data_IF_840932116485
#
_entry.id   IF_840932116485
#
_cell.length_a   1.000
_cell.length_b   1.000
_cell.length_c   1.000
_cell.angle_alpha   90.00
_cell.angle_beta   90.00
_cell.angle_gamma   90.00
#
_symmetry.space_group_name_H-M   'P 1'
#
loop_
_entity.id
_entity.type
_entity.pdbx_description
1 polymer ?
#
# COMPACT_ATOMS: atom_id res chain seq x y z
N UNK A 1 -5.19 -12.70 -6.21
CA UNK A 1 -4.09 -12.25 -6.49
C UNK A 1 -2.86 -11.51 -5.40
N UNK A 2 -1.67 -11.48 -5.76
CA UNK A 2 -0.80 -11.49 -4.68
C UNK A 2 -0.15 -10.16 -5.48
N UNK A 3 0.39 -9.19 -4.55
CA UNK A 3 1.61 -7.77 -4.79
C UNK A 3 3.01 -8.93 -4.92
N UNK A 4 3.68 -8.26 -5.64
CA UNK A 4 4.81 -8.66 -6.11
C UNK A 4 6.02 -8.02 -5.51
N UNK A 5 6.69 -8.39 -4.85
CA UNK A 5 8.00 -7.50 -4.27
C UNK A 5 9.16 -8.02 -4.30
N UNK A 6 10.34 -7.14 -5.04
CA UNK A 6 11.63 -7.90 -5.01
C UNK A 6 12.29 -7.25 -3.62
N UNK A 7 12.97 -8.25 -2.63
CA UNK A 7 13.96 -7.71 -1.69
C UNK A 7 15.43 -8.11 -2.64
N UNK A 8 16.51 -6.82 -1.98
CA UNK A 8 17.81 -7.00 -2.99
C UNK A 8 18.41 -6.52 -1.92
N UNK A 9 19.65 -6.91 -1.45
CA UNK A 9 20.72 -6.23 -0.80
C UNK A 9 21.65 -5.10 -1.24
N UNK A 10 21.65 -4.10 -0.80
CA UNK A 10 21.88 -2.70 -1.13
C UNK A 10 22.98 -2.23 -0.28
N UNK A 11 23.75 -1.51 -0.32
CA UNK A 11 24.88 -0.55 0.36
C UNK A 11 23.99 0.64 0.76
N UNK A 12 23.55 1.07 2.16
CA UNK A 12 22.83 1.90 2.58
C UNK A 12 24.04 2.67 2.90
N UNK A 13 23.77 4.12 2.15
CA UNK A 13 24.89 5.00 2.29
C UNK A 13 24.56 6.18 2.99
N UNK A 14 23.26 6.30 3.68
CA UNK A 14 22.77 7.28 4.63
C UNK A 14 21.60 6.58 6.32
N UNK A 15 21.95 7.74 7.01
CA UNK A 15 21.17 7.56 8.03
C UNK A 15 21.72 6.66 9.32
N UNK A 16 21.15 6.07 10.25
CA UNK A 16 21.86 5.33 11.30
C UNK A 16 22.66 4.06 11.01
N UNK A 17 22.46 3.22 9.67
CA UNK A 17 22.99 1.98 9.10
C UNK A 17 24.04 2.19 8.45
N UNK A 18 24.43 3.36 7.52
CA UNK A 18 25.67 3.55 6.81
C UNK A 18 26.63 2.66 7.06
N UNK A 19 27.24 2.19 5.76
CA UNK A 19 28.01 1.48 5.37
C UNK A 19 28.17 -0.18 5.93
N UNK A 20 26.48 -0.68 5.96
CA UNK A 20 26.07 -1.36 6.32
C UNK A 20 25.22 -2.05 5.08
N UNK A 21 25.23 -3.54 4.79
CA UNK A 21 24.17 -3.80 3.88
C UNK A 21 23.03 -4.29 4.30
N UNK A 22 21.99 -3.96 3.63
CA UNK A 22 20.72 -4.23 3.83
C UNK A 22 19.45 -4.78 2.48
N UNK A 23 18.95 -5.76 3.02
CA UNK A 23 17.96 -6.08 2.16
C UNK A 23 16.26 -4.32 1.45
N UNK A 24 16.89 -4.46 0.98
CA UNK A 24 15.36 -3.11 0.50
C UNK A 24 14.70 -3.38 -0.13
N UNK A 25 12.98 -3.85 0.55
CA UNK A 25 11.75 -4.26 -0.37
C UNK A 25 11.48 -3.03 -1.32
N UNK A 26 11.28 -3.69 -2.63
CA UNK A 26 10.10 -2.21 -3.23
C UNK A 26 9.54 -3.60 -4.10
N UNK A 27 8.66 -2.95 -4.61
CA UNK A 27 7.59 -3.24 -5.45
C UNK A 27 8.34 -3.71 -6.92
N UNK A 28 7.87 -4.61 -7.52
CA UNK A 28 8.25 -5.40 -8.95
C UNK A 28 6.68 -4.70 -9.82
N UNK A 29 6.85 -3.77 -10.12
CA UNK A 29 6.00 -3.20 -10.73
C UNK A 29 5.56 -3.37 -12.06
N UNK A 30 4.62 -4.32 -12.72
CA UNK A 30 4.47 -4.75 -14.29
C UNK A 30 4.72 -3.63 -15.02
N UNK A 31 4.35 -3.55 -16.09
CA UNK A 31 4.74 -2.24 -16.89
C UNK A 31 3.41 -1.32 -17.28
N UNK A 32 3.49 -0.12 -17.52
CA UNK A 32 2.68 0.92 -17.46
C UNK A 32 1.63 0.30 -18.62
N UNK A 33 0.43 0.27 -18.07
CA UNK A 33 -0.73 -0.11 -19.34
C UNK A 33 -0.75 0.95 -19.76
N UNK A 34 -1.13 0.83 -21.03
CA UNK A 34 -1.72 2.31 -22.29
C UNK A 34 -3.19 2.45 -21.76
N UNK A 35 -3.70 3.51 -21.93
CA UNK A 35 -4.81 4.01 -21.27
C UNK A 35 -5.75 3.84 -22.52
N UNK A 36 -5.37 3.05 -23.96
CA UNK A 36 -6.11 2.16 -24.63
C UNK A 36 -6.74 0.98 -23.91
N UNK A 37 -5.68 0.09 -23.39
CA UNK A 37 -6.17 -0.87 -22.68
C UNK A 37 -7.30 -0.80 -21.62
N UNK A 38 -6.47 0.52 -20.79
CA UNK A 38 -8.24 0.32 -19.47
C UNK A 38 -9.35 1.06 -20.68
N UNK A 39 -9.53 1.77 -21.52
CA UNK A 39 -10.28 2.15 -22.27
C UNK A 39 -11.04 0.89 -22.87
N UNK A 40 -10.78 -0.18 -23.22
CA UNK A 40 -10.86 -1.33 -24.28
C UNK A 40 -11.37 -2.31 -22.80
N UNK A 41 -10.46 -2.43 -21.53
CA UNK A 41 -11.66 -2.97 -20.17
C UNK A 41 -12.51 -2.41 -19.80
N UNK A 42 -12.64 -1.31 -19.58
CA UNK A 42 -13.56 -0.12 -18.97
C UNK A 42 -15.28 -0.62 -20.12
N UNK A 43 -15.01 -0.52 -21.59
CA UNK A 43 -15.83 -0.41 -22.83
C UNK A 43 -16.71 -2.18 -22.29
N UNK A 44 -15.69 -2.60 -22.48
CA UNK A 44 -16.44 -4.30 -22.21
C UNK A 44 -16.74 -4.87 -21.06
N UNK A 45 -16.53 -4.23 -19.99
CA UNK A 45 -17.15 -4.12 -18.37
C UNK A 45 -18.28 -3.54 -18.71
N UNK A 46 -19.06 -2.28 -19.05
CA UNK A 46 -19.92 -1.64 -19.15
C UNK A 46 -20.59 -1.59 -20.29
N UNK A 47 -20.32 -2.44 -21.11
CA UNK A 47 -20.96 -2.78 -22.51
C UNK A 47 -21.80 -1.79 -23.21
N UNK A 48 -20.58 -0.57 -23.29
CA UNK A 48 -20.68 0.23 -24.19
C UNK A 48 -19.66 -0.03 -25.44
N UNK A 49 -19.76 0.79 -26.77
CA UNK A 49 -18.53 1.02 -27.45
C UNK A 49 -17.32 1.47 -27.16
N UNK A 50 -16.25 0.97 -27.92
CA UNK A 50 -15.30 1.82 -27.33
C UNK A 50 -14.93 3.38 -27.79
N UNK A 51 -15.46 3.45 -28.60
CA UNK A 51 -16.03 5.18 -29.25
C UNK A 51 -16.71 5.77 -28.04
N UNK A 52 -17.14 5.42 -27.52
CA UNK A 52 -18.16 5.76 -26.44
C UNK A 52 -17.24 6.06 -25.37
N UNK A 53 -16.68 5.36 -24.80
CA UNK A 53 -16.16 5.34 -23.90
C UNK A 53 -14.65 6.33 -24.07
N UNK A 54 -13.87 5.98 -24.66
CA UNK A 54 -12.95 7.00 -25.17
C UNK A 54 -13.45 8.37 -25.03
N UNK A 55 -14.41 8.83 -25.92
CA UNK A 55 -15.03 10.31 -25.66
C UNK A 55 -15.55 10.60 -23.81
N UNK A 56 -16.10 9.81 -23.27
CA UNK A 56 -16.52 9.78 -22.09
C UNK A 56 -14.97 10.35 -20.85
N UNK A 57 -14.34 9.10 -21.39
CA UNK A 57 -13.40 9.20 -20.62
C UNK A 57 -12.06 10.31 -20.82
N UNK A 58 -12.49 11.26 -21.78
CA UNK A 58 -11.60 12.28 -22.20
C UNK A 58 -12.47 13.42 -21.96
N UNK A 59 -13.34 13.40 -21.77
CA UNK A 59 -14.42 14.67 -21.10
C UNK A 59 -14.37 14.38 -19.63
N UNK A 60 -14.22 13.07 -18.87
CA UNK A 60 -14.19 13.24 -17.50
C UNK A 60 -12.19 13.66 -17.05
N UNK A 61 -11.45 13.61 -18.29
CA UNK A 61 -10.10 14.11 -17.67
C UNK A 61 -9.88 15.75 -17.88
N UNK A 62 -10.96 16.15 -18.92
CA UNK A 62 -11.03 17.44 -18.90
C UNK A 62 -11.37 18.19 -17.77
N UNK A 63 -13.01 17.71 -17.28
CA UNK A 63 -13.62 17.39 -16.40
C UNK A 63 -12.56 18.27 -14.75
N UNK A 64 -11.59 16.84 -14.79
CA UNK A 64 -11.09 17.01 -13.79
C UNK A 64 -9.77 17.84 -13.34
N UNK A 65 -9.24 18.40 -14.95
CA UNK A 65 -8.15 19.00 -14.97
C UNK A 65 -8.21 20.19 -14.78
N UNK A 66 -9.83 21.05 -15.48
CA UNK A 66 -10.58 21.80 -14.50
C UNK A 66 -10.61 22.20 -13.26
N UNK A 67 -10.94 21.25 -12.71
CA UNK A 67 -11.58 21.37 -11.07
C UNK A 67 -10.49 21.52 -10.14
N UNK A 68 -9.50 20.42 -10.78
CA UNK A 68 -8.36 20.69 -10.22
C UNK A 68 -7.47 21.86 -9.96
N UNK A 69 -7.19 22.67 -11.32
CA UNK A 69 -6.81 24.27 -11.47
C UNK A 69 -7.80 25.05 -10.67
N UNK A 70 -8.58 24.82 -10.65
CA UNK A 70 -10.28 25.53 -9.51
C UNK A 70 -9.65 25.21 -8.23
N UNK A 71 -8.70 24.57 -7.73
CA UNK A 71 -8.68 24.20 -6.40
C UNK A 71 -9.72 23.36 -5.37
N UNK A 72 -11.03 23.03 -6.56
CA UNK A 72 -11.51 22.14 -5.92
C UNK A 72 -10.87 20.58 -5.54
N UNK A 73 -11.49 19.99 -4.77
CA UNK A 73 -11.31 18.15 -4.02
C UNK A 73 -11.89 17.57 -5.00
N UNK A 74 -11.56 16.93 -6.03
CA UNK A 74 -12.07 15.98 -6.91
C UNK A 74 -12.42 14.91 -6.05
N UNK A 75 -13.19 14.25 -6.83
CA UNK A 75 -13.58 12.45 -6.42
C UNK A 75 -13.32 11.84 -7.22
N UNK A 76 -12.05 11.16 -7.19
CA UNK A 76 -12.11 9.62 -8.40
C UNK A 76 -12.67 8.52 -7.48
N UNK A 77 -13.22 8.18 -8.72
CA UNK A 77 -14.36 6.60 -8.37
C UNK A 77 -13.16 5.62 -8.05
N UNK A 78 -13.44 4.85 -6.95
CA UNK A 78 -12.88 3.36 -6.98
C UNK A 78 -11.39 3.88 -6.21
N UNK A 79 -10.80 5.09 -6.22
CA UNK A 79 -9.86 5.78 -5.89
C UNK A 79 -9.25 6.61 -4.98
N UNK A 80 -9.97 7.85 -4.78
CA UNK A 80 -9.64 8.82 -3.32
C UNK A 80 -10.16 10.22 -4.09
N UNK A 81 -9.61 10.68 -3.22
CA UNK A 81 -9.54 12.21 -3.55
C UNK A 81 -8.57 13.22 -4.10
N UNK A 82 -8.43 13.63 -5.19
CA UNK A 82 -7.16 14.63 -5.50
C UNK A 82 -7.81 15.83 -5.14
N UNK A 83 -6.36 16.50 -4.89
CA UNK A 83 -6.88 18.41 -4.70
C UNK A 83 -5.68 19.10 -5.02
N UNK A 84 -5.43 20.34 -5.02
CA UNK A 84 -4.08 21.20 -5.82
C UNK A 84 -3.96 21.58 -4.14
N UNK A 85 -2.23 21.30 -3.98
CA UNK A 85 -1.37 21.92 -2.92
C UNK A 85 -0.37 22.61 -3.59
N UNK A 86 0.24 23.57 -2.41
CA UNK A 86 1.34 23.97 -2.90
C UNK A 86 2.39 23.93 -1.86
N UNK A 87 3.86 24.01 -2.02
CA UNK A 87 4.80 24.01 -1.10
C UNK A 87 5.00 25.55 -0.90
N UNK A 88 5.37 26.25 -0.45
CA UNK A 88 5.92 27.82 -0.51
C UNK A 88 7.03 27.57 1.58
N UNK A 89 7.83 28.72 1.09
CA UNK A 89 8.24 29.31 2.47
C UNK A 89 7.91 30.42 2.91
N UNK A 90 8.06 30.00 4.24
CA UNK A 90 7.23 31.04 5.39
C UNK A 90 8.16 32.36 5.34
N UNK A 91 7.33 33.51 5.83
CA UNK A 91 7.73 35.03 6.14
C UNK A 91 7.45 35.37 7.42
N UNK A 92 8.02 36.20 7.76
CA UNK A 92 7.57 36.65 9.72
C UNK A 92 6.50 37.99 8.89
N UNK A 93 6.56 38.45 8.11
CA UNK A 93 5.66 39.76 8.00
C UNK A 93 5.13 39.65 6.67
N UNK A 94 3.91 40.28 6.72
CA UNK A 94 2.51 40.39 5.74
C UNK A 94 3.13 41.05 4.03
N UNK A 95 3.79 42.28 4.60
CA UNK A 95 4.89 42.78 2.78
C UNK A 95 5.83 41.79 2.17
N UNK A 96 6.22 40.54 3.03
CA UNK A 96 7.23 39.92 2.52
C UNK A 96 6.30 38.28 1.88
N UNK A 97 4.79 38.47 2.10
CA UNK A 97 4.08 37.30 1.58
C UNK A 97 4.08 37.54 -0.26
N UNK A 98 4.60 36.88 -1.13
CA UNK A 98 4.57 36.95 -2.59
C UNK A 98 5.15 35.83 -3.62
N UNK A 99 4.26 35.72 -4.39
CA UNK A 99 3.79 34.54 -5.28
C UNK A 99 5.22 34.00 -5.40
N UNK A 100 6.25 34.14 -5.40
CA UNK A 100 7.67 33.68 -5.15
C UNK A 100 7.98 33.21 -4.23
N UNK A 101 7.38 33.15 -3.00
CA UNK A 101 7.57 31.64 -1.97
C UNK A 101 6.97 30.20 -2.59
N UNK A 102 6.17 30.40 -3.48
CA UNK A 102 5.52 29.24 -3.83
C UNK A 102 6.68 28.46 -4.55
N UNK A 103 7.31 27.51 -4.12
CA UNK A 103 8.30 26.57 -4.57
C UNK A 103 8.16 25.77 -5.44
N UNK A 104 6.81 25.11 -5.10
CA UNK A 104 5.95 23.71 -6.50
C UNK A 104 4.26 24.21 -5.81
N UNK A 105 3.88 23.75 -6.87
CA UNK A 105 2.45 23.38 -7.65
C UNK A 105 2.60 21.66 -7.39
N UNK A 106 1.38 20.94 -6.67
CA UNK A 106 1.34 19.32 -7.29
C UNK A 106 -0.25 19.29 -6.53
N UNK A 107 -0.69 18.34 -7.03
CA UNK A 107 -1.74 17.13 -6.65
C UNK A 107 -1.18 16.64 -5.23
N UNK A 108 -2.23 16.31 -4.39
CA UNK A 108 -1.86 15.82 -3.23
C UNK A 108 -3.59 14.77 -3.55
N UNK A 109 -3.03 13.41 -3.24
CA UNK A 109 -3.89 12.36 -3.46
C UNK A 109 -4.03 11.68 -2.21
N UNK A 110 -5.52 11.81 -2.14
CA UNK A 110 -6.04 10.47 -0.45
C UNK A 110 -6.58 9.37 -1.12
N UNK A 111 -6.09 8.18 -0.68
CA UNK A 111 -6.77 7.13 -0.69
C UNK A 111 -8.17 6.90 -0.58
N UNK A 112 -8.99 6.55 -1.09
CA UNK A 112 -10.16 6.07 -0.38
C UNK A 112 -10.31 4.75 0.59
N UNK A 113 -11.24 5.12 1.54
CA UNK A 113 -10.76 3.82 2.94
C UNK A 113 -10.84 2.44 1.92
N UNK A 114 -12.12 2.19 1.26
CA UNK A 114 -11.86 0.99 0.91
C UNK A 114 -10.58 0.34 -0.33
N UNK A 115 -10.20 1.11 -0.91
CA UNK A 115 -8.93 1.21 -1.37
C UNK A 115 -7.86 0.37 -0.01
N UNK A 116 -7.57 1.43 0.15
CA UNK A 116 -6.80 1.19 1.96
C UNK A 116 -7.14 -0.23 2.33
N UNK A 117 -7.65 -0.51 2.66
CA UNK A 117 -8.11 -2.06 3.20
C UNK A 117 -8.25 -3.19 1.78
N UNK A 118 -8.42 -2.85 0.95
CA UNK A 118 -8.33 -4.13 -0.34
C UNK A 118 -6.45 -4.26 -0.18
N UNK A 119 -6.03 -2.64 -0.59
CA UNK A 119 -4.14 -2.90 -0.32
C UNK A 119 -3.69 -3.46 0.91
N UNK A 120 -4.40 -3.59 1.44
CA UNK A 120 -3.59 -4.45 3.00
C UNK A 120 -4.10 -5.77 3.10
N UNK A 121 -5.30 -5.67 2.68
CA UNK A 121 -5.59 -7.31 2.80
C UNK A 121 -5.44 -8.14 1.82
N UNK A 122 -4.42 -7.78 0.40
CA UNK A 122 -4.13 -7.82 -0.83
C UNK A 122 -2.60 -8.79 -0.07
N UNK A 123 -2.64 -10.20 -0.68
CA UNK A 123 -1.30 -11.03 -0.18
C UNK A 123 0.11 -10.67 -1.06
N UNK A 124 1.09 -10.31 -0.60
CA UNK A 124 2.48 -10.32 -1.10
C UNK A 124 3.35 -11.56 -0.51
N UNK A 125 3.98 -11.94 -2.09
CA UNK A 125 4.59 -12.69 -2.82
C UNK A 125 6.20 -11.78 -2.87
N UNK A 126 7.47 -11.78 -2.20
CA UNK A 126 8.60 -11.49 -2.05
C UNK A 126 9.49 -12.69 -2.43
N UNK A 127 10.07 -12.29 -3.40
CA UNK A 127 11.46 -12.60 -3.60
C UNK A 127 12.26 -12.21 -3.30
N UNK A 128 13.29 -12.90 -2.78
CA UNK A 128 14.62 -11.90 -2.40
C UNK A 128 16.09 -12.48 -2.88
N UNK A 129 16.76 -11.15 -3.53
CA UNK A 129 17.73 -11.32 -4.28
C UNK A 129 19.50 -11.33 -3.63
N UNK A 130 20.27 -11.73 -3.51
CA UNK A 130 21.60 -11.87 -3.53
C UNK A 130 22.01 -10.15 -3.99
N UNK A 131 23.32 -9.88 -4.30
CA UNK A 131 24.38 -8.97 -4.48
C UNK A 131 23.94 -9.26 -6.22
N UNK A 132 24.16 -10.58 -6.37
CA UNK A 132 24.45 -10.89 -7.86
C UNK A 132 23.23 -11.34 -8.68
N UNK A 133 22.13 -10.56 -7.92
CA UNK A 133 20.70 -10.84 -8.60
C UNK A 133 20.60 -11.99 -8.76
N UNK A 134 20.80 -13.17 -7.84
CA UNK A 134 20.68 -14.64 -8.02
C UNK A 134 19.40 -14.48 -6.84
N UNK A 135 18.40 -15.64 -7.64
CA UNK A 135 17.47 -15.42 -6.34
C UNK A 135 17.62 -16.56 -4.85
N UNK A 136 17.39 -16.26 -3.83
CA UNK A 136 17.88 -17.03 -2.58
C UNK A 136 16.59 -17.46 -1.79
N UNK A 137 15.72 -16.28 -1.92
CA UNK A 137 14.18 -16.94 -0.87
C UNK A 137 13.44 -16.55 -1.68
N UNK A 138 12.57 -16.75 -1.31
CA UNK A 138 10.70 -16.51 -1.50
C UNK A 138 9.86 -16.78 -0.25
N UNK A 139 9.14 -15.53 -0.08
CA UNK A 139 8.10 -15.72 0.95
C UNK A 139 6.75 -15.14 1.00
N UNK A 140 6.11 -16.19 1.17
CA UNK A 140 4.63 -15.25 0.55
C UNK A 140 3.68 -15.47 1.92
N UNK A 141 3.06 -13.87 2.28
CA UNK A 141 2.12 -14.30 3.11
C UNK A 141 0.71 -14.62 2.33
N UNK A 142 0.24 -15.66 3.18
CA UNK A 142 -1.18 -16.26 3.38
C UNK A 142 -1.83 -15.09 3.72
N UNK A 143 -2.03 -14.55 4.99
CA UNK A 143 -3.01 -13.85 5.88
C UNK A 143 -3.27 -12.60 5.49
N UNK A 144 -4.19 -12.02 5.41
CA UNK A 144 -4.52 -10.49 5.80
C UNK A 144 -4.11 -10.14 6.46
N UNK A 145 -3.25 -9.52 7.13
CA UNK A 145 -2.65 -8.81 8.22
C UNK A 145 -1.56 -9.37 9.04
N UNK A 146 -1.44 -10.21 9.01
CA UNK A 146 0.17 -11.05 9.72
C UNK A 146 1.33 -10.83 8.99
N UNK A 147 1.96 -9.63 9.14
CA UNK A 147 3.48 -8.86 8.40
C UNK A 147 3.98 -9.77 9.99
N UNK A 148 4.74 -10.55 9.09
CA UNK A 148 5.41 -11.52 10.00
C UNK A 148 6.28 -10.21 10.78
N UNK A 149 6.07 -10.45 11.90
CA UNK A 149 7.06 -9.43 13.05
C UNK A 149 8.64 -10.05 13.18
N UNK A 150 9.22 -9.41 12.57
CA UNK A 150 10.51 -9.15 12.44
C UNK A 150 11.12 -9.93 14.14
N UNK A 151 10.37 -9.48 14.75
CA UNK A 151 10.85 -10.16 16.57
C UNK A 151 10.49 -11.00 17.23
N UNK A 152 9.61 -11.52 16.63
CA UNK A 152 8.76 -13.10 16.92
C UNK A 152 9.66 -14.01 16.75
N UNK A 153 10.00 -14.75 17.51
CA UNK A 153 10.72 -16.44 17.62
C UNK A 153 9.24 -17.50 16.74
N UNK A 154 10.01 -17.83 15.40
CA UNK A 154 9.66 -18.96 14.82
C UNK A 154 9.24 -19.80 15.83
N UNK A 155 8.23 -20.08 16.25
CA UNK A 155 8.08 -21.59 17.03
C UNK A 155 7.58 -22.79 15.74
N UNK A 156 8.78 -23.48 15.34
CA UNK A 156 9.05 -24.48 14.55
C UNK A 156 7.46 -25.16 14.54
N UNK A 157 6.46 -25.65 14.39
CA UNK A 157 5.63 -26.68 14.15
C UNK A 157 6.54 -28.11 14.10
N UNK A 158 6.56 -28.59 14.93
CA UNK A 158 7.31 -29.95 15.45
C UNK A 158 5.99 -31.10 15.49
N UNK A 159 4.90 -31.25 14.28
CA UNK A 159 4.35 -32.30 14.65
C UNK A 159 4.96 -33.57 15.18
N UNK A 160 5.27 -33.86 16.62
CA UNK A 160 5.47 -35.79 16.52
C UNK A 160 4.51 -36.07 17.43
N UNK A 161 3.40 -37.18 17.11
CA UNK A 161 2.69 -37.85 17.85
C UNK A 161 3.71 -38.79 19.23
N UNK A 162 3.19 -38.25 20.50
CA UNK A 162 3.53 -39.42 21.28
C UNK A 162 2.52 -39.52 22.52
N UNK A 163 1.80 -40.51 22.70
CA UNK A 163 0.80 -41.13 23.16
C UNK A 163 1.20 -41.26 24.95
N UNK A 164 0.69 -40.69 26.14
CA UNK A 164 0.93 -41.19 27.07
C UNK A 164 -0.40 -40.79 28.06
N UNK A 165 -1.55 -41.76 28.70
CA UNK A 165 -2.73 -41.31 29.40
C UNK A 165 -2.01 -40.88 31.05
N UNK A 166 -2.71 -40.05 31.39
CA UNK A 166 -2.89 -40.14 33.27
C UNK A 166 -4.33 -39.13 33.19
N UNK A 167 -5.33 -40.31 33.89
CA UNK A 167 -6.57 -40.22 34.45
C UNK A 167 -6.56 -39.15 36.44
N UNK A 168 -7.09 -38.15 36.59
CA UNK A 168 -7.93 -37.46 37.66
C UNK A 168 -8.01 -35.72 37.30
N UNK A 169 -8.77 -35.14 37.67
CA UNK A 169 -10.72 -35.50 38.26
C UNK A 169 -10.89 -34.67 39.10
N UNK A 170 -12.23 -34.31 39.06
CA UNK A 170 -13.04 -33.81 39.73
C UNK A 170 -12.93 -32.23 40.17
N UNK A 171 -14.25 -31.68 40.20
CA UNK A 171 -14.68 -30.72 41.30
C UNK A 171 -14.92 -28.91 40.90
N UNK A 172 -15.73 -28.93 40.05
CA UNK A 172 -16.20 -27.15 40.13
C UNK A 172 -16.84 -26.51 41.35
N UNK A 173 -16.44 -25.47 41.52
CA UNK A 173 -17.55 -24.70 42.53
C UNK A 173 -17.63 -23.08 42.06
N UNK A 174 -18.71 -22.37 41.69
CA UNK A 174 -18.71 -21.18 41.85
C UNK A 174 -18.18 -20.60 43.15
N UNK A 175 -17.52 -19.04 42.73
CA UNK A 175 -18.21 -17.77 43.41
C UNK A 175 -17.05 -16.52 42.81
N UNK A 176 -18.07 -15.61 42.47
CA UNK A 176 -18.25 -14.28 42.72
C UNK A 176 -18.37 -13.98 44.00
N UNK A 177 -17.44 -13.03 44.09
CA UNK A 177 -18.44 -11.86 44.78
C UNK A 177 -17.46 -10.21 44.08
N UNK A 178 -18.74 -9.87 43.73
CA UNK A 178 -18.82 -8.32 43.72
C UNK A 178 -17.73 -7.51 45.13
N UNK A 179 -17.54 -6.15 44.59
CA UNK A 179 -17.21 -4.65 45.76
C UNK A 179 -15.93 -4.41 45.30
N UNK A 180 -15.53 -2.89 45.05
CA UNK A 180 -16.44 -1.98 45.59
C UNK A 180 -15.86 -0.96 44.40
#
# INVERSE_FOLDING_TARGET
MALKVKAQEKLQKIGKYEGTYRYIMMPELYTSLSQDKVIKEAALRSGVSKGIMQACWDAAGEVIKAWATEGHSVALPGLGTMRFGIRAKSVAKVDEVKAGLVTSRRIIFTPAVDLKEELAGTAIQITCYDRDGKEIKRVTSTDPGTVEDPDEPSNGGGNTGGNTGGNTGGGGNHNEPIGD
#
